data_IF_409300957353
#
_entry.id   IF_409300957353
#
_cell.length_a   1.000
_cell.length_b   1.000
_cell.length_c   1.000
_cell.angle_alpha   90.00
_cell.angle_beta   90.00
_cell.angle_gamma   90.00
#
_symmetry.space_group_name_H-M   'P 1'
#
loop_
_entity.id
_entity.type
_entity.pdbx_description
1 polymer ?
#
# COMPACT_ATOMS: atom_id res chain seq x y z
N UNK A 1 52.72 -54.81 -32.73
CA UNK A 1 51.77 -54.23 -32.15
C UNK A 1 51.92 -52.75 -31.74
N UNK A 2 51.22 -52.09 -32.32
CA UNK A 2 51.56 -50.57 -32.26
C UNK A 2 52.68 -49.34 -32.08
N UNK A 3 52.76 -48.95 -33.34
CA UNK A 3 53.69 -47.78 -33.23
C UNK A 3 52.67 -46.63 -32.89
N UNK A 4 53.04 -46.37 -31.49
CA UNK A 4 52.45 -45.09 -30.96
C UNK A 4 53.11 -43.47 -31.48
N UNK A 5 52.70 -42.51 -32.61
CA UNK A 5 53.39 -41.74 -32.81
C UNK A 5 53.36 -40.92 -32.27
N UNK A 6 54.19 -40.29 -32.11
CA UNK A 6 54.35 -38.86 -30.99
C UNK A 6 53.65 -37.81 -31.82
N UNK A 7 53.38 -36.97 -30.77
CA UNK A 7 52.76 -35.50 -31.83
C UNK A 7 53.75 -34.76 -31.71
N UNK A 8 53.58 -33.80 -33.16
CA UNK A 8 54.24 -33.06 -33.45
C UNK A 8 54.55 -31.77 -32.57
N UNK A 9 55.64 -31.00 -32.63
CA UNK A 9 55.62 -29.43 -31.81
C UNK A 9 54.87 -28.80 -32.66
N UNK A 10 54.54 -28.60 -33.86
CA UNK A 10 54.25 -27.88 -35.54
C UNK A 10 52.41 -27.90 -35.52
N UNK A 11 52.07 -29.20 -34.64
CA UNK A 11 50.59 -29.77 -34.86
C UNK A 11 49.71 -29.46 -33.64
N UNK A 12 50.75 -29.20 -32.33
CA UNK A 12 49.89 -28.64 -31.21
C UNK A 12 49.84 -27.73 -31.35
N UNK A 13 51.07 -26.65 -31.90
CA UNK A 13 51.06 -25.30 -32.39
C UNK A 13 50.01 -24.69 -32.62
N UNK A 14 49.59 -25.58 -34.38
CA UNK A 14 48.57 -25.38 -34.94
C UNK A 14 47.14 -25.78 -34.21
N UNK A 15 46.75 -26.79 -33.58
CA UNK A 15 45.35 -27.04 -32.78
C UNK A 15 45.45 -25.74 -31.71
N UNK A 16 46.55 -25.11 -30.67
CA UNK A 16 46.38 -24.03 -30.26
C UNK A 16 46.05 -22.66 -31.01
N UNK A 17 46.47 -22.96 -32.09
CA UNK A 17 45.87 -21.46 -32.35
C UNK A 17 44.71 -21.44 -33.35
N UNK A 18 44.17 -22.82 -33.75
CA UNK A 18 42.63 -22.99 -34.60
C UNK A 18 41.91 -23.23 -32.76
N UNK A 19 42.11 -23.60 -31.90
CA UNK A 19 41.20 -23.40 -31.00
C UNK A 19 41.49 -21.93 -30.15
N UNK A 20 41.95 -21.09 -29.67
CA UNK A 20 42.10 -19.67 -29.20
C UNK A 20 41.16 -18.84 -30.62
N UNK A 21 40.97 -19.24 -31.78
CA UNK A 21 40.27 -18.39 -32.24
C UNK A 21 38.82 -18.96 -32.22
N UNK A 22 38.67 -20.24 -32.23
CA UNK A 22 37.15 -20.72 -31.73
C UNK A 22 36.72 -20.49 -30.30
N UNK A 23 37.16 -20.07 -29.66
CA UNK A 23 36.97 -20.66 -28.32
C UNK A 23 36.89 -18.67 -28.18
N UNK A 24 37.48 -17.64 -28.74
CA UNK A 24 37.37 -16.31 -29.14
C UNK A 24 35.93 -16.25 -29.55
N UNK A 25 35.44 -16.42 -30.70
CA UNK A 25 33.90 -16.59 -30.98
C UNK A 25 33.03 -16.94 -30.05
N UNK A 26 33.62 -18.57 -29.66
CA UNK A 26 32.18 -18.74 -28.72
C UNK A 26 32.20 -18.04 -27.17
N UNK A 27 33.06 -17.23 -27.11
CA UNK A 27 33.31 -16.48 -26.04
C UNK A 27 32.72 -15.59 -25.75
N UNK A 28 32.58 -14.24 -27.18
CA UNK A 28 31.83 -13.60 -27.54
C UNK A 28 29.85 -13.59 -27.67
N UNK A 29 29.71 -15.05 -27.83
CA UNK A 29 28.29 -15.35 -27.60
C UNK A 29 28.02 -15.81 -26.57
N UNK A 30 28.54 -16.01 -25.93
CA UNK A 30 28.56 -16.65 -24.86
C UNK A 30 28.04 -15.43 -23.50
N UNK A 31 28.89 -14.49 -23.91
CA UNK A 31 29.16 -13.37 -23.63
C UNK A 31 27.59 -12.10 -23.17
N UNK A 32 27.26 -12.35 -24.56
CA UNK A 32 26.08 -11.65 -25.10
C UNK A 32 25.32 -12.71 -24.57
N UNK A 33 24.59 -13.64 -24.27
CA UNK A 33 23.69 -14.25 -23.82
C UNK A 33 23.72 -14.09 -22.33
N UNK A 34 24.62 -14.39 -21.88
CA UNK A 34 24.89 -13.90 -20.61
C UNK A 34 24.11 -12.76 -20.21
N UNK A 35 24.17 -11.62 -20.54
CA UNK A 35 24.16 -10.53 -20.61
C UNK A 35 22.69 -9.71 -20.55
N UNK A 36 22.36 -11.04 -21.62
CA UNK A 36 21.21 -10.64 -22.09
C UNK A 36 19.83 -11.68 -20.71
N UNK A 37 20.26 -13.01 -20.92
CA UNK A 37 19.96 -14.06 -19.37
C UNK A 37 19.64 -12.29 -18.40
N UNK A 38 21.05 -11.99 -17.64
CA UNK A 38 20.72 -11.43 -16.46
C UNK A 38 19.88 -10.16 -16.79
N UNK A 39 19.57 -9.64 -18.16
CA UNK A 39 18.78 -8.32 -18.23
C UNK A 39 17.85 -8.89 -17.91
N UNK A 40 17.17 -9.91 -18.51
CA UNK A 40 15.76 -10.57 -18.16
C UNK A 40 15.62 -11.20 -17.04
N UNK A 41 16.38 -11.54 -16.49
CA UNK A 41 16.27 -11.53 -14.83
C UNK A 41 15.89 -10.67 -13.93
N UNK A 42 16.49 -9.40 -14.16
CA UNK A 42 16.50 -8.34 -13.53
C UNK A 42 15.17 -7.69 -13.78
N UNK A 43 14.80 -7.58 -14.60
CA UNK A 43 13.39 -7.25 -15.19
C UNK A 43 11.96 -8.29 -14.41
N UNK A 44 12.35 -9.57 -14.64
CA UNK A 44 11.55 -10.32 -14.13
C UNK A 44 11.46 -10.21 -12.75
N UNK A 45 12.79 -9.86 -12.09
CA UNK A 45 12.57 -9.46 -10.71
C UNK A 45 12.05 -8.36 -10.26
N UNK A 46 12.19 -7.24 -10.63
CA UNK A 46 11.53 -6.13 -10.47
C UNK A 46 10.23 -6.20 -10.93
N UNK A 47 9.68 -7.30 -11.46
CA UNK A 47 8.05 -7.37 -11.88
C UNK A 47 7.23 -8.33 -10.91
N UNK A 48 8.06 -8.74 -10.02
CA UNK A 48 7.80 -9.97 -9.35
C UNK A 48 7.59 -9.00 -7.94
N UNK A 49 8.54 -8.33 -7.76
CA UNK A 49 8.37 -7.85 -6.54
C UNK A 49 6.90 -6.27 -6.25
N UNK A 50 7.38 -5.95 -7.91
CA UNK A 50 5.80 -5.01 -8.17
C UNK A 50 4.81 -5.52 -7.74
N UNK A 51 4.83 -6.63 -8.25
CA UNK A 51 2.95 -7.57 -8.14
C UNK A 51 2.81 -8.01 -6.37
N UNK A 52 3.69 -8.05 -5.81
CA UNK A 52 3.75 -8.58 -4.57
C UNK A 52 3.23 -7.13 -3.84
N UNK A 53 3.64 -5.96 -3.64
CA UNK A 53 3.39 -5.09 -3.42
C UNK A 53 2.42 -4.12 -4.04
N UNK A 54 1.83 -4.65 -5.28
CA UNK A 54 0.54 -4.39 -5.83
C UNK A 54 -0.67 -4.94 -4.96
N UNK A 55 -0.19 -5.88 -4.54
CA UNK A 55 -1.24 -6.94 -3.95
C UNK A 55 -1.96 -6.29 -2.51
N UNK A 56 -0.78 -5.92 -1.61
CA UNK A 56 -0.49 -5.27 -0.65
C UNK A 56 -1.74 -3.50 -0.55
N UNK A 57 -1.33 -2.72 -1.43
CA UNK A 57 -1.86 -1.58 -1.95
C UNK A 57 -3.27 -1.90 -2.78
N UNK A 58 -3.83 -2.57 -2.97
CA UNK A 58 -4.96 -3.63 -3.67
C UNK A 58 -5.82 -3.61 -2.49
N UNK A 59 -5.17 -4.29 -1.39
CA UNK A 59 -5.57 -4.74 -0.62
C UNK A 59 -6.58 -3.46 0.42
N UNK A 60 -5.41 -2.59 0.71
CA UNK A 60 -5.59 -1.59 1.85
C UNK A 60 -6.39 -0.63 0.68
N UNK A 61 -6.35 -0.25 -0.29
CA UNK A 61 -7.33 0.39 -1.54
C UNK A 61 -8.99 0.16 -1.40
N UNK A 62 -8.94 -1.26 -1.24
CA UNK A 62 -10.35 -1.98 -0.94
C UNK A 62 -10.56 -1.88 0.07
N UNK A 63 -10.28 -2.08 1.24
CA UNK A 63 -10.42 -2.19 2.92
C UNK A 63 -10.64 -0.86 3.01
N UNK A 64 -10.45 0.62 2.33
CA UNK A 64 -10.43 1.70 2.60
C UNK A 64 -11.98 2.14 3.47
N UNK A 65 -11.61 2.65 4.66
CA UNK A 65 -13.21 3.21 5.16
C UNK A 65 -13.99 1.70 5.99
N UNK A 66 -13.35 0.50 5.90
CA UNK A 66 -14.20 -0.74 6.24
C UNK A 66 -14.01 -0.60 7.33
N UNK A 67 -15.12 -0.92 8.39
CA UNK A 67 -15.37 -0.99 10.03
C UNK A 67 -15.30 0.78 10.52
N UNK A 68 -15.07 1.70 9.69
CA UNK A 68 -15.36 3.15 10.61
C UNK A 68 -16.93 3.28 10.36
N UNK A 69 -16.71 3.89 11.84
CA UNK A 69 -18.00 4.18 12.09
C UNK A 69 -18.57 5.48 11.18
N UNK A 70 -19.79 5.61 11.50
CA UNK A 70 -20.75 6.65 11.01
C UNK A 70 -21.22 7.83 11.83
N UNK A 71 -21.11 7.48 13.44
CA UNK A 71 -21.28 8.31 14.66
C UNK A 71 -20.36 8.06 15.69
N UNK A 72 -19.22 9.02 16.15
CA UNK A 72 -18.31 8.74 17.17
C UNK A 72 -18.61 9.26 18.03
N UNK A 73 -20.13 9.66 18.46
CA UNK A 73 -20.73 10.48 19.47
C UNK A 73 -20.07 11.52 20.18
N UNK A 74 -20.10 12.10 21.45
CA UNK A 74 -19.12 12.95 22.03
C UNK A 74 -17.85 12.58 22.50
N UNK A 75 -17.29 12.06 22.03
CA UNK A 75 -15.95 11.42 21.99
C UNK A 75 -14.83 12.09 20.92
N UNK A 76 -14.02 12.75 21.75
CA UNK A 76 -12.78 13.59 21.34
C UNK A 76 -11.44 13.13 22.07
N UNK A 77 -10.40 13.68 21.00
CA UNK A 77 -9.22 13.67 20.73
C UNK A 77 -8.24 13.02 19.69
N UNK A 78 -8.95 12.70 19.01
CA UNK A 78 -8.59 11.93 17.91
C UNK A 78 -9.32 12.81 16.39
N UNK A 79 -8.87 12.55 15.08
CA UNK A 79 -9.27 13.60 14.20
C UNK A 79 -10.45 12.59 13.74
N UNK A 80 -11.39 13.07 13.44
CA UNK A 80 -12.57 12.04 12.79
C UNK A 80 -12.06 11.33 11.59
N UNK A 81 -12.50 10.47 11.50
CA UNK A 81 -11.69 9.60 10.44
C UNK A 81 -12.46 9.69 8.82
N UNK A 82 -11.92 9.44 8.19
CA UNK A 82 -12.43 9.84 6.40
C UNK A 82 -11.68 8.13 5.78
N UNK A 83 -12.86 7.51 5.05
CA UNK A 83 -12.61 6.40 4.21
C UNK A 83 -11.18 6.59 3.59
N UNK A 84 -11.03 7.84 3.11
CA UNK A 84 -9.92 8.62 2.05
C UNK A 84 -9.48 9.77 1.97
N UNK A 85 -8.45 10.06 2.31
CA UNK A 85 -7.71 11.61 1.93
C UNK A 85 -6.81 11.52 1.16
N UNK A 86 -6.79 12.68 0.08
CA UNK A 86 -5.51 12.53 -0.99
C UNK A 86 -5.20 13.85 -0.43
N UNK A 87 -3.59 14.51 -0.66
CA UNK A 87 -3.05 15.75 -0.81
C UNK A 87 -2.25 15.55 -1.74
N UNK A 88 -2.70 16.51 -2.59
CA UNK A 88 -1.88 17.18 -3.62
C UNK A 88 -0.62 17.70 -3.37
N UNK A 89 0.11 17.27 -4.04
CA UNK A 89 1.92 17.80 -3.77
C UNK A 89 2.60 18.86 -4.58
N UNK A 90 1.37 19.41 -5.92
CA UNK A 90 1.82 20.28 -6.91
C UNK A 90 3.13 19.94 -7.99
N UNK A 91 3.94 19.80 -7.56
CA UNK A 91 5.42 19.75 -8.12
C UNK A 91 5.55 18.85 -7.68
N UNK A 92 5.71 18.42 -6.66
CA UNK A 92 6.10 17.04 -5.90
C UNK A 92 4.96 15.91 -5.59
N UNK A 93 5.10 14.45 -5.20
CA UNK A 93 4.33 13.86 -5.48
C UNK A 93 2.79 13.76 -4.59
N UNK A 94 1.95 13.43 -4.81
CA UNK A 94 0.77 13.15 -4.00
C UNK A 94 0.70 12.42 -2.59
N UNK A 95 -0.10 12.51 -1.97
CA UNK A 95 0.27 11.76 -0.67
C UNK A 95 -1.45 11.10 -0.82
N UNK A 96 -1.27 10.03 -0.43
CA UNK A 96 -3.10 8.79 0.27
C UNK A 96 -2.90 8.25 1.14
N UNK A 97 -3.75 9.19 1.85
CA UNK A 97 -4.29 8.49 3.50
C UNK A 97 -5.45 7.75 2.97
N UNK A 98 -5.66 6.46 4.02
CA UNK A 98 -6.50 5.46 3.96
C UNK A 98 -6.79 5.31 5.17
N UNK A 99 -8.29 5.60 5.97
CA UNK A 99 -8.64 5.14 7.48
C UNK A 99 -9.41 3.79 7.25
N UNK A 100 -9.70 2.94 8.46
CA UNK A 100 -10.29 1.99 8.79
C UNK A 100 -9.74 1.07 9.80
N UNK A 101 -10.63 0.16 10.18
CA UNK A 101 -10.37 -0.54 10.92
C UNK A 101 -9.20 -1.76 10.60
N UNK A 102 -9.71 -2.38 9.46
CA UNK A 102 -9.14 -3.34 8.73
C UNK A 102 -7.69 -3.48 7.96
N UNK A 103 -7.23 -2.21 8.37
CA UNK A 103 -6.20 -1.74 7.25
C UNK A 103 -4.73 -1.50 8.22
N UNK A 104 -5.14 -2.33 9.63
CA UNK A 104 -4.11 -2.60 10.51
C UNK A 104 -3.49 -3.95 10.54
N UNK A 105 -1.90 -3.62 10.08
CA UNK A 105 -1.41 -5.41 10.00
C UNK A 105 -0.24 -5.33 10.62
N UNK A 106 0.22 -4.18 11.38
CA UNK A 106 1.46 -4.19 11.97
C UNK A 106 1.01 -4.98 13.51
N UNK A 107 -0.13 -5.13 14.24
CA UNK A 107 -0.67 -5.89 15.15
C UNK A 107 -1.27 -6.84 14.74
N UNK A 108 -1.39 -8.48 15.42
CA UNK A 108 -2.03 -9.09 15.51
C UNK A 108 -3.74 -8.78 15.81
N UNK A 109 -3.56 -8.13 17.07
CA UNK A 109 -5.07 -7.53 17.12
C UNK A 109 -6.00 -6.73 16.72
N UNK A 110 -5.08 -5.77 15.95
CA UNK A 110 -5.74 -5.07 14.59
C UNK A 110 -6.56 -6.13 13.47
N UNK A 111 -6.33 -7.37 13.36
CA UNK A 111 -7.00 -8.52 12.96
C UNK A 111 -8.48 -9.01 13.05
N UNK A 112 -8.31 -9.25 14.51
CA UNK A 112 -9.05 -9.96 15.18
C UNK A 112 -10.83 -8.78 15.42
N UNK A 113 -11.89 -9.88 14.93
CA UNK A 113 -12.66 -9.09 14.58
C UNK A 113 -13.63 -10.42 15.09
N UNK A 114 -14.76 -10.20 16.32
CA UNK A 114 -15.79 -10.90 17.13
C UNK A 114 -17.03 -9.85 17.14
N UNK A 115 -18.14 -10.70 17.59
CA UNK A 115 -19.63 -9.85 17.91
C UNK A 115 -19.93 -11.05 19.33
N UNK A 116 -20.60 -10.17 19.81
CA UNK A 116 -21.48 -10.65 20.83
C UNK A 116 -22.77 -11.39 20.79
N UNK A 117 -22.14 -12.76 21.34
CA UNK A 117 -22.99 -14.13 20.63
C UNK A 117 -24.37 -13.85 21.26
N UNK A 118 -23.86 -13.71 22.87
CA UNK A 118 -25.20 -13.37 23.82
C UNK A 118 -25.08 -12.72 24.91
N UNK A 119 -25.67 -11.58 26.27
CA UNK A 119 -25.60 -10.87 27.36
C UNK A 119 -26.06 -11.88 27.98
N UNK A 120 -25.27 -12.94 28.98
CA UNK A 120 -25.42 -13.25 30.27
C UNK A 120 -24.90 -12.32 31.80
N UNK A 121 -26.60 -12.00 32.28
CA UNK A 121 -26.18 -11.29 33.71
C UNK A 121 -25.27 -10.16 33.47
N UNK A 122 -25.65 -9.44 32.39
CA UNK A 122 -24.91 -7.77 31.50
C UNK A 122 -23.45 -8.17 31.66
N UNK A 123 -22.47 -8.87 31.15
CA UNK A 123 -21.49 -9.69 30.53
C UNK A 123 -21.67 -10.51 29.12
N UNK A 124 -21.08 -9.24 27.97
CA UNK A 124 -21.09 -10.05 26.94
C UNK A 124 -20.40 -11.58 26.68
N UNK A 125 -20.81 -12.22 25.65
CA UNK A 125 -20.35 -13.74 25.46
C UNK A 125 -20.30 -13.35 23.95
N UNK A 126 -18.30 -13.51 23.49
CA UNK A 126 -18.09 -13.16 22.22
C UNK A 126 -17.85 -14.19 21.59
N UNK A 127 -18.63 -14.30 20.44
CA UNK A 127 -18.07 -15.35 19.27
C UNK A 127 -16.43 -15.52 19.35
N UNK A 128 -16.16 -16.85 19.34
CA UNK A 128 -14.95 -17.48 19.09
C UNK A 128 -14.79 -18.62 17.70
N UNK A 129 -14.06 -18.24 16.63
CA UNK A 129 -13.92 -18.70 15.76
C UNK A 129 -13.16 -19.96 15.69
N UNK A 130 -11.98 -20.42 16.70
CA UNK A 130 -11.05 -21.31 17.22
C UNK A 130 -9.90 -21.21 16.49
N UNK A 131 -9.66 -20.13 15.86
CA UNK A 131 -8.46 -19.90 15.22
C UNK A 131 -7.76 -18.54 16.60
N UNK A 132 -6.52 -18.78 16.50
CA UNK A 132 -5.98 -17.75 17.26
C UNK A 132 -5.63 -16.45 16.89
N UNK A 133 -5.55 -16.58 15.90
CA UNK A 133 -4.86 -15.58 14.33
C UNK A 133 -6.29 -14.57 14.12
N UNK A 134 -7.59 -15.28 14.53
CA UNK A 134 -8.68 -14.22 13.83
C UNK A 134 -9.20 -14.06 15.41
N UNK A 135 -9.51 -14.76 16.84
CA UNK A 135 -9.55 -14.09 17.96
C UNK A 135 -9.35 -13.14 18.43
N UNK A 136 -10.21 -12.37 18.87
CA UNK A 136 -9.36 -11.32 19.84
C UNK A 136 -9.18 -12.27 21.43
N UNK A 137 -7.83 -12.13 21.32
CA UNK A 137 -6.77 -12.86 22.50
C UNK A 137 -6.98 -11.85 24.09
N UNK A 138 -6.62 -12.78 24.98
CA UNK A 138 -6.56 -11.77 26.37
C UNK A 138 -5.54 -11.06 26.53
N UNK A 139 -6.30 -9.63 27.27
CA UNK A 139 -5.65 -8.55 27.56
C UNK A 139 -5.55 -7.40 25.90
N UNK A 140 -6.01 -8.23 25.14
CA UNK A 140 -6.21 -7.40 23.76
C UNK A 140 -7.11 -5.99 24.50
N UNK A 141 -6.50 -5.04 23.42
CA UNK A 141 -7.61 -3.66 23.47
C UNK A 141 -8.70 -3.82 22.32
N UNK A 142 -9.78 -3.51 22.46
CA UNK A 142 -10.63 -3.48 21.96
C UNK A 142 -11.81 -2.05 21.71
N UNK A 143 -12.17 -1.90 20.48
CA UNK A 143 -13.65 -0.73 20.20
C UNK A 143 -14.50 -1.95 19.98
N UNK A 144 -15.78 -1.03 20.07
CA UNK A 144 -17.02 -1.81 20.41
C UNK A 144 -18.09 -0.27 19.78
N UNK A 145 -18.60 -1.39 18.32
CA UNK A 145 -19.86 -0.65 18.01
C UNK A 145 -20.84 -1.20 17.84
N UNK A 146 -21.81 -0.33 17.36
CA UNK A 146 -23.73 -0.78 17.30
C UNK A 146 -23.64 -1.11 15.86
N UNK A 147 -23.73 -2.02 15.54
CA UNK A 147 -23.93 -2.52 14.19
C UNK A 147 -24.99 -1.96 13.28
N UNK A 148 -25.88 -1.27 14.11
CA UNK A 148 -27.41 -0.88 13.57
C UNK A 148 -27.48 0.43 13.25
N UNK A 149 -26.74 1.25 13.77
CA UNK A 149 -26.30 2.54 14.20
C UNK A 149 -25.16 2.76 13.28
N UNK A 150 -23.82 1.61 13.35
CA UNK A 150 -22.86 2.34 13.61
C UNK A 150 -21.77 3.42 13.95
N UNK A 151 -22.50 3.46 15.45
CA UNK A 151 -22.26 4.38 16.52
C UNK A 151 -20.67 3.93 17.20
N UNK A 152 -19.90 4.61 17.67
CA UNK A 152 -18.84 4.15 18.73
C UNK A 152 -19.42 4.28 20.20
N UNK A 153 -18.96 2.71 20.48
CA UNK A 153 -19.71 2.46 21.89
C UNK A 153 -18.60 3.18 22.56
N UNK A 154 -19.04 4.11 23.71
CA UNK A 154 -18.27 4.54 24.61
C UNK A 154 -18.89 4.54 25.86
N UNK A 155 -18.22 3.97 27.31
CA UNK A 155 -18.66 4.49 28.57
C UNK A 155 -18.26 5.36 28.91
N UNK A 156 -18.67 7.06 29.19
CA UNK A 156 -18.27 8.17 29.65
C UNK A 156 -17.32 8.60 28.44
N UNK A 157 -16.06 8.79 28.79
CA UNK A 157 -15.12 9.29 27.14
C UNK A 157 -14.26 7.94 27.09
N UNK A 158 -14.42 6.86 27.51
CA UNK A 158 -13.62 5.76 27.29
C UNK A 158 -14.50 4.80 26.66
N UNK A 159 -13.56 5.22 25.16
CA UNK A 159 -14.06 3.91 23.74
C UNK A 159 -13.13 3.04 23.81
N UNK A 160 -11.81 3.06 24.44
CA UNK A 160 -10.97 1.60 24.62
C UNK A 160 -11.26 0.77 25.72
N UNK A 161 -11.45 -0.13 24.71
CA UNK A 161 -11.69 -1.29 26.39
C UNK A 161 -10.30 -2.41 25.95
N UNK A 162 -10.61 -3.31 27.24
CA UNK A 162 -9.55 -4.29 27.25
C UNK A 162 -10.56 -6.21 27.02
N UNK A 163 -10.15 -6.22 26.40
CA UNK A 163 -10.77 -7.81 26.81
C UNK A 163 -9.96 -8.71 27.37
N UNK A 164 -10.90 -9.08 28.45
CA UNK A 164 -10.32 -9.98 29.57
C UNK A 164 -11.03 -12.00 29.24
N UNK A 165 -11.27 -12.52 28.18
CA UNK A 165 -11.46 -13.77 27.99
C UNK A 165 -12.71 -14.57 28.81
N UNK A 166 -13.39 -13.49 30.40
CA UNK A 166 -13.76 -14.67 31.15
C UNK A 166 -14.54 -13.38 32.04
N UNK A 167 -15.50 -14.03 32.87
CA UNK A 167 -15.98 -12.78 33.24
C UNK A 167 -16.12 -11.66 34.13
N UNK A 168 -16.49 -10.68 33.15
CA UNK A 168 -16.47 -8.98 32.77
C UNK A 168 -15.37 -9.06 31.58
N UNK A 169 -16.45 -9.87 30.59
CA UNK A 169 -15.24 -10.41 29.54
C UNK A 169 -14.79 -8.99 28.80
N UNK A 170 -15.46 -7.52 28.88
CA UNK A 170 -14.63 -6.08 28.69
C UNK A 170 -14.92 -5.45 29.82
N UNK A 171 -13.32 -4.65 30.12
CA UNK A 171 -13.28 -3.90 30.88
C UNK A 171 -12.78 -2.18 30.18
N UNK A 172 -13.40 -1.46 31.27
CA UNK A 172 -12.57 0.20 30.38
C UNK A 172 -11.34 0.39 30.78
N UNK A 173 -10.71 0.91 29.57
CA UNK A 173 -9.37 1.15 30.22
C UNK A 173 -9.10 2.46 30.85
N UNK A 174 -7.56 2.75 31.74
CA UNK A 174 -6.72 1.79 31.52
C UNK A 174 -6.32 0.23 32.25
N UNK A 175 -5.30 -0.16 31.94
CA UNK A 175 -5.74 -1.35 32.02
C UNK A 175 -5.63 -1.61 33.81
N UNK A 176 -5.25 -1.14 34.53
CA UNK A 176 -5.51 -1.06 35.79
C UNK A 176 -7.08 -1.34 36.65
N UNK A 177 -8.00 -0.71 35.28
CA UNK A 177 -9.33 -0.85 35.50
C UNK A 177 -9.84 -2.08 35.72
N UNK A 178 -10.67 -2.53 36.65
CA UNK A 178 -11.60 -3.49 36.57
C UNK A 178 -13.06 -3.51 36.49
N UNK A 179 -13.55 -1.96 36.22
CA UNK A 179 -15.13 -1.66 35.73
C UNK A 179 -15.09 -2.13 34.78
N UNK A 180 -16.51 -2.86 34.31
CA UNK A 180 -16.82 -3.69 33.24
C UNK A 180 -17.69 -2.44 32.47
N UNK A 181 -17.79 -3.00 30.97
CA UNK A 181 -18.43 -2.38 29.98
C UNK A 181 -20.01 -2.24 30.35
N UNK A 182 -20.76 -0.87 30.77
CA UNK A 182 -21.68 -0.74 31.33
C UNK A 182 -23.43 -1.34 30.53
N UNK A 183 -22.81 -1.21 29.18
CA UNK A 183 -24.07 -1.28 28.06
C UNK A 183 -24.00 -2.46 27.05
N UNK A 184 -23.79 -4.01 27.38
CA UNK A 184 -23.62 -4.77 26.59
C UNK A 184 -24.89 -5.28 26.05
N UNK A 185 -25.18 -5.35 24.68
CA UNK A 185 -25.74 -5.87 24.08
C UNK A 185 -25.38 -6.94 22.96
N UNK A 186 -26.50 -8.02 22.27
CA UNK A 186 -26.37 -9.10 22.01
C UNK A 186 -26.21 -8.65 20.38
N UNK A 187 -25.28 -8.83 19.41
CA UNK A 187 -25.39 -8.48 17.86
C UNK A 187 -24.21 -6.95 18.15
N UNK A 188 -23.48 -6.32 19.34
CA UNK A 188 -22.60 -5.84 19.11
C UNK A 188 -21.24 -6.15 18.81
N UNK A 189 -20.82 -5.62 17.70
CA UNK A 189 -19.26 -5.79 17.00
C UNK A 189 -18.49 -5.15 17.78
N UNK A 190 -16.91 -6.00 17.99
CA UNK A 190 -16.15 -6.21 18.41
C UNK A 190 -14.62 -6.16 17.50
N UNK A 191 -13.63 -5.06 17.99
CA UNK A 191 -12.84 -5.29 16.95
C UNK A 191 -11.66 -4.91 17.54
N UNK A 192 -10.09 -5.78 17.71
CA UNK A 192 -9.04 -5.50 18.27
C UNK A 192 -8.30 -4.65 17.45
N UNK A 193 -7.21 -4.12 18.78
CA UNK A 193 -6.26 -2.93 17.90
C UNK A 193 -5.17 -2.57 18.43
N UNK A 194 -4.71 -3.57 19.69
CA UNK A 194 -3.47 -3.76 20.04
C UNK A 194 -3.67 -4.49 21.17
N UNK A 195 -2.09 -5.33 21.20
CA UNK A 195 -1.88 -6.09 22.27
C UNK A 195 -1.27 -5.33 23.60
N UNK A 196 -1.79 -6.10 24.34
CA UNK A 196 -0.83 -5.75 26.01
C UNK A 196 0.61 -5.51 25.57
N UNK A 197 0.94 -4.94 26.40
CA UNK A 197 2.61 -4.33 26.08
C UNK A 197 3.11 -3.39 24.89
N UNK A 198 1.89 -3.44 24.04
CA UNK A 198 2.34 -2.35 22.46
C UNK A 198 1.51 -1.01 23.18
N UNK A 199 2.18 0.04 22.50
CA UNK A 199 1.25 1.19 22.63
C UNK A 199 0.00 1.15 22.23
N UNK A 200 -0.79 2.05 23.55
CA UNK A 200 -2.26 2.09 23.36
C UNK A 200 -3.22 2.98 22.19
N UNK A 201 -3.42 2.41 21.19
CA UNK A 201 -4.19 3.15 20.48
C UNK A 201 -5.00 4.49 21.17
N UNK A 202 -4.55 5.53 20.41
CA UNK A 202 -5.17 7.18 20.65
C UNK A 202 -6.23 7.37 19.78
N UNK A 203 -6.78 6.28 18.83
CA UNK A 203 -8.05 6.79 17.75
C UNK A 203 -8.08 5.76 17.57
N UNK A 204 -9.61 5.50 17.15
CA UNK A 204 -10.50 4.18 17.09
C UNK A 204 -10.32 3.94 15.37
N UNK A 205 -9.28 3.50 15.25
CA UNK A 205 -8.73 3.19 13.60
C UNK A 205 -7.93 3.50 13.06
N UNK A 206 -7.15 2.24 12.49
CA UNK A 206 -6.16 2.61 11.89
C UNK A 206 -5.86 3.21 10.70
N UNK A 207 -4.86 4.26 10.27
CA UNK A 207 -4.58 4.78 9.34
C UNK A 207 -3.47 4.49 8.39
N UNK A 208 -3.05 4.41 7.26
CA UNK A 208 -2.09 3.74 6.54
C UNK A 208 -1.71 5.45 5.66
N UNK A 209 -0.67 5.70 5.54
CA UNK A 209 0.01 6.47 4.58
C UNK A 209 0.67 5.92 3.44
N UNK A 210 0.52 6.50 1.80
CA UNK A 210 1.38 5.81 0.71
C UNK A 210 1.92 7.75 0.32
N UNK A 211 3.17 7.53 0.62
CA UNK A 211 4.31 8.65 0.14
C UNK A 211 5.20 8.44 0.04
N UNK A 212 6.15 8.99 -1.17
CA UNK A 212 7.36 8.90 -1.38
C UNK A 212 8.12 9.61 -0.68
N UNK A 213 9.29 8.88 0.06
CA UNK A 213 9.94 8.90 1.53
C UNK A 213 10.86 10.34 0.64
N UNK A 214 11.37 11.06 1.59
CA UNK A 214 12.90 12.19 1.59
C UNK A 214 14.10 11.22 1.27
N UNK A 215 14.51 11.69 1.07
CA UNK A 215 15.91 10.76 0.79
C UNK A 215 16.74 10.86 1.70
N UNK A 216 16.56 11.84 2.85
CA UNK A 216 17.08 11.42 4.64
C UNK A 216 15.83 10.46 5.09
N UNK A 217 14.96 10.05 5.14
CA UNK A 217 13.92 9.39 5.52
C UNK A 217 14.26 7.58 5.06
N UNK A 218 14.43 7.51 3.83
CA UNK A 218 14.52 5.95 3.17
C UNK A 218 15.57 6.51 1.68
N UNK A 219 16.76 5.56 2.07
CA UNK A 219 17.35 5.75 0.92
C UNK A 219 17.25 4.89 -0.20
N UNK A 220 16.98 5.47 -1.42
CA UNK A 220 16.31 4.20 -2.67
C UNK A 220 18.22 3.24 -2.50
N UNK A 221 18.03 2.11 -3.46
CA UNK A 221 19.14 1.64 -3.66
C UNK A 221 20.07 1.66 -4.66
N UNK A 222 21.19 2.22 -4.79
CA UNK A 222 22.15 1.88 -5.68
C UNK A 222 21.71 1.91 -6.86
N UNK A 223 20.85 1.06 -7.61
CA UNK A 223 20.32 0.84 -8.68
C UNK A 223 19.57 1.26 -9.15
N UNK A 224 18.96 1.70 -8.14
CA UNK A 224 17.73 3.11 -8.86
C UNK A 224 17.99 4.62 -9.92
N UNK A 225 17.30 4.85 -10.89
CA UNK A 225 17.90 6.06 -11.20
C UNK A 225 18.14 7.18 -10.26
N UNK A 226 18.76 7.92 -10.95
CA UNK A 226 19.05 9.27 -10.13
C UNK A 226 17.62 9.96 -9.68
N UNK A 227 17.39 10.52 -8.63
CA UNK A 227 15.72 10.90 -8.27
C UNK A 227 14.71 10.54 -7.85
N UNK A 228 14.78 9.15 -7.79
CA UNK A 228 13.73 8.59 -7.47
C UNK A 228 13.81 8.14 -6.04
N UNK A 229 12.72 7.59 -5.41
CA UNK A 229 12.30 7.53 -4.12
C UNK A 229 12.24 6.09 -3.74
N UNK A 230 11.73 6.18 -2.30
CA UNK A 230 11.10 4.78 -2.19
C UNK A 230 9.42 5.29 -1.72
N UNK A 231 8.48 4.45 -2.70
CA UNK A 231 7.11 4.84 -1.99
C UNK A 231 6.65 3.90 -0.66
N UNK A 232 6.84 4.66 0.41
CA UNK A 232 6.42 3.96 2.03
C UNK A 232 5.08 3.45 1.84
N UNK A 233 4.81 2.92 2.59
CA UNK A 233 3.62 2.16 3.51
C UNK A 233 3.67 3.16 5.29
N UNK A 234 3.56 3.38 5.37
CA UNK A 234 3.03 4.40 6.84
C UNK A 234 1.87 4.06 7.18
N UNK A 235 2.04 2.95 8.27
CA UNK A 235 0.88 2.70 9.47
C UNK A 235 0.67 3.42 11.07
N UNK A 236 -0.40 3.38 11.69
CA UNK A 236 -0.41 4.25 13.22
C UNK A 236 -1.68 4.36 13.19
N UNK A 237 -2.14 3.93 14.72
CA UNK A 237 -3.37 3.95 15.43
C UNK A 237 -3.28 4.75 16.11
N UNK A 238 -2.23 5.47 16.09
CA UNK A 238 -2.07 6.53 17.55
C UNK A 238 -2.07 7.79 16.75
N UNK A 239 -1.51 7.97 15.37
CA UNK A 239 -1.56 9.39 14.34
C UNK A 239 -2.11 9.30 13.46
N UNK A 240 -3.44 9.86 12.88
CA UNK A 240 -4.15 9.73 11.62
C UNK A 240 -3.09 10.30 10.63
N UNK A 241 -2.27 10.83 10.64
CA UNK A 241 -1.06 11.22 9.08
C UNK A 241 0.23 10.48 9.80
N UNK A 242 0.35 8.93 9.75
CA UNK A 242 1.93 8.44 9.87
C UNK A 242 2.73 8.59 9.17
N UNK A 243 3.88 8.66 9.65
CA UNK A 243 5.06 8.93 9.18
C UNK A 243 6.17 7.90 9.66
N UNK A 244 7.46 7.64 9.00
CA UNK A 244 7.98 6.36 8.90
C UNK A 244 8.01 4.97 9.27
N UNK A 245 7.05 5.01 7.77
CA UNK A 245 6.61 3.66 7.31
C UNK A 245 7.83 2.88 6.35
N UNK A 246 7.23 1.75 5.49
CA UNK A 246 8.27 0.68 5.39
C UNK A 246 8.31 0.70 3.80
N UNK A 247 9.72 0.80 3.23
CA UNK A 247 9.19 0.65 1.48
C UNK A 247 8.65 -0.09 0.88
N UNK A 248 7.81 -0.26 0.32
CA UNK A 248 6.53 -1.42 -0.71
C UNK A 248 7.00 -1.04 -1.80
N UNK A 249 7.34 -0.07 -2.76
CA UNK A 249 7.99 0.25 -4.20
C UNK A 249 9.08 1.18 -4.03
N UNK A 250 10.20 0.38 -4.80
CA UNK A 250 11.73 1.30 -4.61
C UNK A 250 11.96 1.53 -5.92
N UNK A 251 12.71 2.76 -6.05
CA UNK A 251 12.72 3.44 -7.67
C UNK A 251 11.74 4.20 -8.12
N UNK A 252 10.98 4.77 -7.46
CA UNK A 252 9.69 5.85 -7.85
C UNK A 252 9.89 7.10 -8.45
N UNK A 253 9.90 7.77 -9.49
CA UNK A 253 9.91 8.91 -9.75
C UNK A 253 8.87 9.56 -9.66
N UNK A 254 7.45 9.33 -9.57
CA UNK A 254 6.44 10.12 -9.03
C UNK A 254 4.72 9.46 -8.69
N UNK A 255 4.29 9.80 -7.88
CA UNK A 255 3.25 9.46 -7.22
C UNK A 255 1.84 10.16 -7.47
N UNK A 256 0.79 9.74 -7.76
CA UNK A 256 -0.35 10.45 -8.48
C UNK A 256 -2.05 9.86 -7.70
N UNK A 257 -2.71 10.70 -7.47
CA UNK A 257 -4.12 10.09 -6.82
C UNK A 257 -4.92 10.54 -7.64
N UNK A 258 -5.86 10.15 -7.73
CA UNK A 258 -7.26 10.73 -8.26
C UNK A 258 -8.65 10.30 -7.57
N UNK A 259 -9.52 10.62 -7.35
CA UNK A 259 -10.94 9.78 -6.20
C UNK A 259 -12.40 10.28 -7.45
N UNK A 260 -12.66 9.52 -7.83
CA UNK A 260 -13.70 9.51 -8.66
C UNK A 260 -15.12 9.97 -7.44
N UNK A 261 -15.62 11.07 -7.96
CA UNK A 261 -16.99 11.55 -6.96
C UNK A 261 -18.25 11.60 -7.90
N UNK A 262 -19.31 10.71 -7.29
CA UNK A 262 -20.39 10.69 -7.47
C UNK A 262 -21.29 12.26 -7.06
N UNK A 263 -21.00 13.16 -7.33
CA UNK A 263 -21.51 14.62 -6.96
C UNK A 263 -23.36 14.89 -7.18
N UNK A 264 -23.87 13.95 -8.01
CA UNK A 264 -25.27 14.26 -7.83
C UNK A 264 -26.08 12.40 -7.19
N UNK A 265 -25.14 12.41 -6.68
CA UNK A 265 -25.63 10.25 -6.00
C UNK A 265 -26.49 9.68 -6.76
N UNK A 266 -25.96 9.53 -8.03
CA UNK A 266 -26.52 9.07 -9.35
C UNK A 266 -26.15 7.94 -9.16
N UNK A 267 -25.09 7.30 -8.81
CA UNK A 267 -23.99 5.93 -8.51
C UNK A 267 -22.78 5.88 -9.54
N UNK A 268 -23.18 7.14 -10.19
CA UNK A 268 -21.60 6.98 -11.46
C UNK A 268 -20.59 8.28 -11.13
N UNK A 269 -19.91 8.21 -11.73
CA UNK A 269 -18.83 8.83 -11.51
C UNK A 269 -18.80 10.15 -12.28
N UNK A 270 -19.08 11.34 -11.45
CA UNK A 270 -19.41 12.70 -12.60
C UNK A 270 -18.26 13.58 -12.81
N UNK A 271 -17.51 13.40 -11.48
CA UNK A 271 -16.32 14.43 -11.47
C UNK A 271 -15.21 13.50 -10.58
N UNK A 272 -13.39 13.09 -11.78
CA UNK A 272 -12.46 13.41 -11.23
C UNK A 272 -11.68 14.39 -10.02
N UNK A 273 -11.96 13.97 -9.10
CA UNK A 273 -11.19 14.97 -8.16
C UNK A 273 -9.36 14.14 -7.95
N UNK A 274 -8.85 14.91 -8.69
CA UNK A 274 -7.17 15.20 -8.83
C UNK A 274 -6.58 15.46 -7.74
N UNK A 275 -6.04 14.97 -6.99
CA UNK A 275 -5.19 15.27 -5.03
C UNK A 275 -6.23 15.54 -4.35
N UNK A 276 -7.31 15.22 -4.19
CA UNK A 276 -8.49 14.81 -3.03
C UNK A 276 -8.93 16.27 -2.96
N UNK A 277 -8.49 17.87 -3.44
CA UNK A 277 -9.10 18.72 -2.76
C UNK A 277 -10.13 18.69 -2.79
N UNK A 278 -11.70 18.60 -3.32
CA UNK A 278 -13.07 18.36 -3.88
C UNK A 278 -13.89 17.58 -2.62
N UNK A 279 -12.59 16.03 -2.40
CA UNK A 279 -13.36 15.28 -1.47
C UNK A 279 -12.90 16.04 0.01
N UNK A 280 -11.48 16.61 0.52
CA UNK A 280 -11.71 17.03 1.70
C UNK A 280 -12.57 18.00 2.35
N UNK A 281 -13.67 18.80 1.44
CA UNK A 281 -14.32 19.72 1.44
C UNK A 281 -15.76 18.70 1.86
N UNK A 282 -15.82 17.33 1.71
CA UNK A 282 -17.01 16.94 2.33
C UNK A 282 -17.15 16.30 3.56
N UNK A 283 -17.79 16.29 3.83
CA UNK A 283 -17.90 15.59 5.59
C UNK A 283 -17.92 13.86 5.20
N UNK A 284 -17.30 13.38 6.49
CA UNK A 284 -16.92 12.17 6.31
C UNK A 284 -18.09 10.77 5.63
N UNK A 285 -19.14 11.41 6.26
CA UNK A 285 -20.18 10.61 6.10
C UNK A 285 -20.87 10.99 4.53
N UNK A 286 -21.31 12.21 3.96
CA UNK A 286 -21.12 12.41 2.43
C UNK A 286 -20.16 11.88 1.77
N UNK A 287 -18.63 12.03 2.04
CA UNK A 287 -17.81 11.13 1.16
C UNK A 287 -17.59 9.77 0.56
N UNK A 288 -18.01 8.93 2.40
CA UNK A 288 -18.50 7.58 2.26
C UNK A 288 -20.03 7.18 1.09
N UNK A 289 -20.72 8.26 0.66
CA UNK A 289 -22.18 8.06 -0.19
C UNK A 289 -21.19 8.86 -1.78
N UNK A 290 -20.45 9.70 -1.80
CA UNK A 290 -19.79 10.08 -3.39
C UNK A 290 -18.69 9.97 -3.72
N UNK A 291 -17.72 9.08 -2.97
CA UNK A 291 -16.31 8.16 -3.21
C UNK A 291 -17.09 7.13 -4.15
N UNK A 292 -16.67 6.79 -4.94
CA UNK A 292 -16.85 5.29 -5.79
C UNK A 292 -15.61 4.65 -6.35
N UNK A 293 -14.37 5.29 -6.84
CA UNK A 293 -13.25 4.34 -7.13
C UNK A 293 -11.76 5.49 -6.53
N UNK A 294 -10.97 4.77 -5.99
CA UNK A 294 -10.00 5.38 -5.61
C UNK A 294 -8.68 4.88 -6.90
N UNK A 295 -8.41 6.25 -7.83
CA UNK A 295 -7.07 5.71 -8.17
C UNK A 295 -5.65 6.00 -8.00
N UNK A 296 -4.66 5.49 -8.22
CA UNK A 296 -3.61 5.78 -7.79
C UNK A 296 -2.35 5.48 -8.62
N UNK A 297 -1.66 5.87 -9.20
CA UNK A 297 -0.75 6.22 -10.50
C UNK A 297 0.81 6.22 -9.64
N UNK A 298 1.72 5.00 -10.21
CA UNK A 298 3.38 5.33 -9.53
C UNK A 298 4.17 4.90 -10.75
N UNK A 299 4.78 6.16 -11.11
CA UNK A 299 5.86 5.74 -11.97
C UNK A 299 7.06 5.20 -11.45
N UNK A 300 7.29 3.89 -12.08
CA UNK A 300 8.32 2.89 -11.45
C UNK A 300 9.86 2.44 -12.09
N UNK A 301 10.78 2.55 -11.93
CA UNK A 301 11.67 1.81 -12.68
C UNK A 301 11.45 0.49 -12.84
N UNK A 302 11.87 -0.22 -13.94
CA UNK A 302 11.81 -2.05 -14.25
C UNK A 302 12.79 -2.53 -14.46
N UNK A 303 14.02 -3.23 -13.61
CA UNK A 303 15.09 -3.57 -13.93
C UNK A 303 15.94 -2.47 -13.47
N UNK A 304 17.35 -3.13 -13.95
CA UNK A 304 18.52 -1.90 -14.37
C UNK A 304 19.37 -1.48 -15.49
N UNK A 305 19.81 -0.37 -15.02
CA UNK A 305 20.40 0.65 -15.59
C UNK A 305 20.96 -0.17 -17.01
N UNK A 306 20.92 0.54 -18.51
CA UNK A 306 21.90 -0.53 -19.57
C UNK A 306 21.81 0.93 -19.93
N UNK A 307 23.29 0.76 -20.39
CA UNK A 307 24.08 2.39 -20.78
C UNK A 307 23.53 1.83 -22.73
N UNK A 308 23.04 0.76 -23.37
CA UNK A 308 22.93 0.94 -24.65
C UNK A 308 20.79 1.43 -24.78
N UNK A 309 20.72 1.59 -23.38
CA UNK A 309 19.06 1.88 -24.09
C UNK A 309 18.66 2.94 -23.90
N UNK A 310 17.93 3.52 -24.71
CA UNK A 310 17.07 4.79 -24.69
C UNK A 310 15.89 4.88 -24.39
N UNK A 311 15.18 4.94 -23.11
CA UNK A 311 13.79 5.30 -23.34
C UNK A 311 13.10 6.22 -24.20
N UNK A 312 11.77 5.96 -25.02
CA UNK A 312 11.23 6.52 -25.49
C UNK A 312 9.97 6.36 -25.48
N UNK A 313 9.18 7.19 -24.22
CA UNK A 313 7.81 7.28 -24.41
C UNK A 313 6.45 6.61 -25.63
N UNK A 314 6.26 5.16 -25.67
CA UNK A 314 5.58 4.70 -26.47
C UNK A 314 4.39 5.29 -26.47
N UNK A 315 3.57 6.26 -26.04
CA UNK A 315 2.27 6.64 -26.38
C UNK A 315 2.47 7.47 -26.93
N UNK A 316 1.31 7.27 -28.13
CA UNK A 316 1.04 8.37 -29.23
C UNK A 316 1.20 9.65 -29.04
N UNK A 317 0.71 10.20 -27.91
CA UNK A 317 0.64 11.59 -27.41
C UNK A 317 1.46 12.11 -27.07
N UNK A 318 2.53 11.57 -26.75
CA UNK A 318 3.64 11.93 -26.48
C UNK A 318 5.04 11.51 -27.75
N UNK A 319 4.32 11.51 -28.93
CA UNK A 319 5.44 11.05 -30.09
C UNK A 319 6.82 12.77 -30.36
N UNK A 320 5.75 13.92 -29.81
CA UNK A 320 7.04 14.94 -29.77
C UNK A 320 7.88 15.29 -28.95
N UNK A 321 7.60 14.51 -27.82
CA UNK A 321 8.30 14.70 -26.55
C UNK A 321 8.56 13.46 -25.49
N UNK A 322 9.28 12.28 -26.24
CA UNK A 322 9.14 11.06 -26.04
C UNK A 322 10.40 10.62 -24.50
N UNK A 323 10.63 11.65 -24.03
CA UNK A 323 11.10 12.18 -22.82
C UNK A 323 10.38 12.65 -22.10
N UNK A 324 8.94 12.72 -21.85
CA UNK A 324 7.73 12.89 -21.06
C UNK A 324 6.98 11.99 -20.63
N UNK A 325 6.45 11.67 -19.53
CA UNK A 325 5.65 10.30 -19.31
C UNK A 325 4.40 11.07 -18.41
N UNK A 326 3.02 10.77 -18.92
CA UNK A 326 1.93 10.62 -18.20
C UNK A 326 1.61 10.09 -16.61
N UNK A 327 1.42 10.55 -15.84
CA UNK A 327 1.45 9.63 -14.37
C UNK A 327 0.26 9.92 -13.77
N UNK A 328 -0.58 9.13 -14.77
CA UNK A 328 -1.96 9.54 -14.71
C UNK A 328 -2.84 9.22 -15.85
N UNK A 329 -4.17 9.24 -16.06
CA UNK A 329 -4.66 9.23 -17.45
C UNK A 329 -5.38 9.97 -17.87
N UNK A 330 -5.02 10.34 -19.24
CA UNK A 330 -5.98 11.74 -20.16
C UNK A 330 -7.32 11.34 -20.63
N UNK A 331 -8.03 9.84 -20.61
CA UNK A 331 -9.07 9.89 -21.69
C UNK A 331 -10.18 9.35 -20.34
N UNK A 332 -9.61 9.81 -19.63
CA UNK A 332 -11.18 9.31 -18.25
C UNK A 332 -12.29 10.32 -18.42
N UNK A 333 -13.39 9.80 -19.08
CA UNK A 333 -14.85 10.50 -19.12
C UNK A 333 -14.69 11.08 -17.39
N UNK A 334 -15.06 12.49 -17.59
CA UNK A 334 -14.72 13.57 -16.44
C UNK A 334 -13.75 14.12 -16.57
N UNK A 335 -12.72 14.29 -17.50
CA UNK A 335 -11.65 14.84 -17.33
C UNK A 335 -9.60 14.25 -17.03
N UNK A 336 -9.00 14.48 -17.71
CA UNK A 336 -7.48 13.74 -17.01
C UNK A 336 -7.68 14.07 -16.07
N UNK A 337 -6.42 13.36 -14.98
CA UNK A 337 -6.23 13.13 -13.79
C UNK A 337 -4.82 12.56 -14.18
N UNK A 338 -4.08 12.96 -12.66
CA UNK A 338 -2.77 13.04 -12.57
C UNK A 338 -2.06 13.99 -13.38
N UNK A 339 -0.48 14.48 -13.35
CA UNK A 339 0.47 14.91 -14.18
C UNK A 339 1.19 14.35 -15.12
N UNK A 340 1.90 15.58 -16.12
CA UNK A 340 3.40 15.06 -16.49
C UNK A 340 4.39 15.30 -16.11
N UNK A 341 4.92 14.04 -15.69
CA UNK A 341 6.30 14.11 -15.15
C UNK A 341 7.22 15.22 -15.80
N UNK A 342 8.03 15.95 -15.45
CA UNK A 342 9.34 16.77 -16.24
C UNK A 342 10.22 15.76 -16.78
N UNK A 343 10.56 16.57 -18.18
CA UNK A 343 11.14 15.34 -19.21
C UNK A 343 12.59 14.76 -18.02
N UNK A 344 12.41 13.79 -18.88
CA UNK A 344 13.45 12.65 -18.06
C UNK A 344 14.79 12.83 -18.02
N UNK A 345 15.68 13.00 -17.29
CA UNK A 345 17.25 12.90 -17.78
C UNK A 345 18.43 12.06 -19.15
N UNK A 346 18.97 12.61 -19.63
CA UNK A 346 19.62 11.70 -20.49
C UNK A 346 19.94 10.34 -19.46
N UNK A 347 20.16 10.21 -18.27
CA UNK A 347 21.05 9.55 -16.88
C UNK A 347 19.57 8.68 -17.08
N UNK A 348 18.39 9.15 -17.14
CA UNK A 348 17.44 8.62 -16.50
C UNK A 348 16.62 7.63 -17.68
N UNK A 349 16.75 7.88 -18.87
CA UNK A 349 16.86 7.34 -20.54
C UNK A 349 17.26 6.06 -20.39
N UNK A 350 18.58 5.67 -19.52
CA UNK A 350 18.72 4.71 -19.58
C UNK A 350 18.38 3.08 -19.15
N UNK A 351 17.20 3.99 -18.02
CA UNK A 351 16.06 2.79 -17.08
C UNK A 351 15.29 2.89 -18.18
N UNK A 352 14.53 1.69 -17.63
CA UNK A 352 12.70 1.68 -18.24
C UNK A 352 12.23 1.89 -17.21
N UNK A 353 11.09 2.87 -17.77
CA UNK A 353 9.87 2.74 -16.96
C UNK A 353 8.67 2.65 -17.30
N UNK A 354 7.60 2.07 -16.16
CA UNK A 354 6.31 1.95 -16.50
C UNK A 354 5.78 2.67 -15.73
N UNK A 355 4.42 3.22 -15.57
CA UNK A 355 3.68 3.30 -15.34
C UNK A 355 2.58 2.62 -14.64
N UNK A 356 2.12 2.27 -12.97
CA UNK A 356 0.95 1.27 -12.45
C UNK A 356 0.28 1.86 -11.93
N UNK A 357 -1.27 1.99 -12.61
CA UNK A 357 -2.38 2.12 -12.32
C UNK A 357 -2.69 1.47 -11.24
N UNK A 358 -3.65 1.53 -10.07
CA UNK A 358 -4.61 0.93 -9.37
C UNK A 358 -5.98 1.63 -9.05
N UNK A 359 -6.52 0.80 -9.84
CA UNK A 359 -7.78 1.20 -9.77
C UNK A 359 -9.36 0.25 -9.24
N UNK A 360 -9.46 0.93 -7.47
CA UNK A 360 -10.37 -0.04 -6.99
C UNK A 360 -11.57 1.12 -6.77
N UNK A 361 -12.39 0.16 -6.65
CA UNK A 361 -14.07 0.69 -5.51
C UNK A 361 -13.75 0.23 -4.03
N UNK A 362 -13.53 0.89 -3.23
CA UNK A 362 -13.49 0.52 -1.54
C UNK A 362 -14.71 0.02 -1.81
N UNK A 363 -14.75 -1.30 -0.77
CA UNK A 363 -15.78 -1.83 -0.39
C UNK A 363 -16.76 -1.37 0.86
N UNK A 364 -16.29 -0.69 1.71
CA UNK A 364 -16.92 0.77 1.95
C UNK A 364 -18.31 1.40 1.40
N UNK A 365 -17.83 2.05 0.41
CA UNK A 365 -18.14 2.84 -0.79
C UNK A 365 -19.85 2.18 -0.97
N UNK A 366 -21.23 3.06 -0.94
CA UNK A 366 -21.93 2.61 -0.83
C UNK A 366 -22.78 3.15 -2.12
#
# INVERSE_FOLDING_TARGET
>A
MMTKRGFSLIELLAVVAIFSVVMAGLYSAYSVQLRAGVKEYRIAESEMELGISRGIIDRDLSMAGYGLMDDYGAVSGFTLPRAVSAQEGGTDPDQLILMGTALGIASRASQGWTYADSVVSGVPVFMTFGDAREDVGLNDRVILMDPNTRALRADGSVWLFKYNGASANVTLMPESSTTPYSDPFTGMVVYGMNRAGETDATQPYNAVRYYLADAASSVPPRTCAPGTRNLLRAESRTNASPTGGDPMINCVLDFQVALGLDTDENGSIDLWDNGGATAAGYAAKDLNKRLKQIRAYVLVQVGNRDTNYLYKNPDPDYASTPDKIRVGDLYLAGGAVGRDYPPLSAEQRMYRWRVVSFAITPRNVR
#
